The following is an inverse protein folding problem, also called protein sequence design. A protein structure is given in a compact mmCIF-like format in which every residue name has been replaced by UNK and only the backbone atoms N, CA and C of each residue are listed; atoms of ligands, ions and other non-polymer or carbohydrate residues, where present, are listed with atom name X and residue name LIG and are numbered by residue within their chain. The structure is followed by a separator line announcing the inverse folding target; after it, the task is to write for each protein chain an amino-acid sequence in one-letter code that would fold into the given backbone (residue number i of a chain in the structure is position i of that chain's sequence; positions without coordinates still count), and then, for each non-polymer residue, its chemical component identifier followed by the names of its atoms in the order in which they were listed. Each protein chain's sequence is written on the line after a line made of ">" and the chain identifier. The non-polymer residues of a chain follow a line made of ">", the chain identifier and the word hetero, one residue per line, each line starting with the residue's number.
data_IF_913636910978
#
_entry.id   IF_913636910978
#
_cell.length_a   1.000
_cell.length_b   1.000
_cell.length_c   1.000
_cell.angle_alpha   90.00
_cell.angle_beta   90.00
_cell.angle_gamma   90.00
#
_symmetry.space_group_name_H-M   'P 1'
#
loop_
_entity.id
_entity.type
_entity.pdbx_description
1 polymer ?
#
# COMPACT_ATOMS: atom_id res chain seq x y z
N UNK A 1 32.93 24.46 -20.95
CA UNK A 1 33.75 22.71 -20.42
C UNK A 1 32.97 21.66 -21.03
N UNK A 2 33.56 20.83 -21.63
CA UNK A 2 32.78 19.72 -22.71
C UNK A 2 32.14 18.87 -21.28
N UNK A 3 30.94 18.49 -21.51
CA UNK A 3 30.05 17.76 -20.72
C UNK A 3 30.92 16.30 -20.08
N UNK A 4 30.85 15.65 -19.52
CA UNK A 4 31.60 14.92 -18.96
C UNK A 4 30.47 13.55 -19.49
N UNK A 5 31.50 12.35 -19.51
CA UNK A 5 30.97 11.36 -19.86
C UNK A 5 29.89 10.72 -19.28
N UNK A 6 29.09 9.06 -19.58
CA UNK A 6 28.52 8.94 -18.53
C UNK A 6 29.31 8.02 -17.32
N UNK A 7 30.36 7.27 -18.15
CA UNK A 7 31.73 6.68 -17.44
C UNK A 7 32.18 7.73 -16.33
N UNK A 8 32.34 8.83 -17.17
CA UNK A 8 33.13 9.60 -15.50
C UNK A 8 32.36 10.24 -14.92
N UNK A 9 31.21 10.57 -14.98
CA UNK A 9 30.22 11.03 -14.05
C UNK A 9 29.78 9.85 -13.27
N UNK A 10 29.70 8.77 -13.43
CA UNK A 10 29.06 7.70 -12.85
C UNK A 10 30.33 7.84 -11.38
N UNK A 11 31.76 7.37 -12.29
CA UNK A 11 32.84 6.66 -11.38
C UNK A 11 33.53 8.15 -10.20
N UNK A 12 32.53 9.59 -10.92
CA UNK A 12 33.20 10.51 -10.67
C UNK A 12 32.46 10.59 -8.82
N UNK A 13 31.15 10.17 -9.08
CA UNK A 13 29.91 10.95 -7.86
C UNK A 13 29.92 8.95 -7.25
N UNK A 14 30.08 8.26 -7.05
CA UNK A 14 30.23 6.88 -6.71
C UNK A 14 31.15 6.85 -5.50
N UNK A 15 32.46 7.48 -5.82
CA UNK A 15 33.36 7.19 -5.08
C UNK A 15 33.23 8.15 -3.46
N UNK A 16 31.98 9.04 -3.37
CA UNK A 16 31.33 9.48 -2.34
C UNK A 16 30.92 8.39 -1.35
N UNK A 17 30.37 7.71 -2.20
CA UNK A 17 29.74 6.31 -1.73
C UNK A 17 29.58 5.09 -1.90
N UNK A 18 30.93 4.56 -1.06
CA UNK A 18 31.61 3.30 -1.24
C UNK A 18 30.56 2.30 -0.43
N UNK A 19 30.37 1.41 -1.05
CA UNK A 19 29.91 0.01 -0.64
C UNK A 19 30.60 -0.64 0.55
N UNK A 20 29.97 -0.82 1.51
CA UNK A 20 30.44 -1.08 2.67
C UNK A 20 31.59 -2.84 2.95
N UNK A 21 32.70 -2.81 3.26
CA UNK A 21 32.77 -4.23 3.18
C UNK A 21 32.03 -5.34 3.80
N UNK A 22 32.01 -6.20 2.98
CA UNK A 22 30.92 -7.48 3.34
C UNK A 22 29.58 -7.07 2.77
N UNK A 23 29.09 -6.03 3.15
CA UNK A 23 27.22 -5.75 2.57
C UNK A 23 27.05 -6.28 1.30
N UNK A 24 26.19 -6.74 1.44
CA UNK A 24 25.60 -7.67 -0.05
C UNK A 24 24.13 -6.99 -0.05
N UNK A 25 23.95 -5.48 -0.83
CA UNK A 25 22.61 -5.25 -0.39
C UNK A 25 21.75 -5.99 -1.56
N UNK A 26 19.90 -6.62 -1.01
CA UNK A 26 19.30 -7.00 -2.35
C UNK A 26 17.77 -6.29 -2.14
N UNK A 27 17.68 -6.20 -3.59
CA UNK A 27 16.65 -5.40 -3.87
C UNK A 27 15.14 -6.74 -3.92
N UNK A 28 13.73 -6.64 -3.44
CA UNK A 28 13.05 -6.99 -3.26
C UNK A 28 11.56 -6.80 -3.60
N UNK A 29 10.67 -7.44 -2.41
CA UNK A 29 9.33 -6.96 -2.37
C UNK A 29 9.50 -5.78 -1.91
N UNK A 30 9.88 -5.38 -1.10
CA UNK A 30 10.36 -4.22 -0.09
C UNK A 30 11.38 -3.37 -0.42
N UNK A 31 11.82 -3.72 -1.06
CA UNK A 31 12.70 -2.23 -1.73
C UNK A 31 14.08 -3.19 -1.58
N UNK A 32 15.30 -2.11 -1.00
CA UNK A 32 16.52 -2.28 -0.33
C UNK A 32 16.14 -1.86 1.12
N UNK A 33 16.26 -2.60 2.22
CA UNK A 33 16.68 -2.44 3.56
C UNK A 33 17.71 -2.85 4.56
N UNK A 34 18.27 -1.81 5.12
CA UNK A 34 19.31 -2.37 6.16
C UNK A 34 19.74 -1.24 7.34
N UNK A 35 20.11 -0.98 8.42
CA UNK A 35 20.75 -0.30 8.56
C UNK A 35 21.19 0.90 7.91
N UNK A 36 20.58 2.10 8.29
CA UNK A 36 20.92 3.52 7.15
C UNK A 36 22.06 3.65 6.69
N UNK A 37 23.32 3.86 7.16
CA UNK A 37 24.72 4.26 7.27
C UNK A 37 25.56 2.75 5.97
N UNK A 38 24.52 1.83 5.82
CA UNK A 38 25.32 0.72 4.38
C UNK A 38 24.25 1.69 3.41
N UNK A 39 23.36 2.15 3.20
CA UNK A 39 22.50 2.21 1.77
C UNK A 39 22.83 3.48 0.95
N UNK A 40 24.03 3.75 1.38
CA UNK A 40 24.22 5.33 0.83
C UNK A 40 24.94 4.79 -0.59
N UNK A 41 25.73 3.16 -0.89
CA UNK A 41 26.23 2.70 -1.97
C UNK A 41 25.13 1.57 -2.48
N UNK A 42 23.60 1.74 -2.38
CA UNK A 42 22.77 1.36 -3.51
C UNK A 42 22.61 1.58 -5.03
N UNK A 43 22.77 2.76 -5.55
CA UNK A 43 23.14 3.52 -6.86
C UNK A 43 21.34 3.38 -7.25
N UNK A 44 20.66 3.70 -6.51
CA UNK A 44 18.93 3.62 -6.74
C UNK A 44 18.65 4.70 -7.48
N UNK A 45 19.76 6.05 -7.79
CA UNK A 45 19.38 6.60 -8.28
C UNK A 45 19.75 6.82 -9.90
N UNK A 46 21.09 6.29 -10.46
CA UNK A 46 21.24 5.49 -11.82
C UNK A 46 20.22 5.11 -12.14
N UNK A 47 19.64 3.52 -11.03
CA UNK A 47 18.82 2.82 -12.00
C UNK A 47 17.55 3.93 -12.35
N UNK A 48 16.76 4.54 -11.63
CA UNK A 48 15.39 5.06 -11.82
C UNK A 48 16.01 5.97 -12.56
N UNK A 49 16.66 6.73 -12.93
CA UNK A 49 17.06 7.33 -14.28
C UNK A 49 17.25 7.00 -15.47
N UNK A 50 17.97 5.61 -15.23
CA UNK A 50 17.92 4.91 -16.89
C UNK A 50 16.26 4.56 -17.45
N UNK A 51 15.71 4.21 -15.70
CA UNK A 51 14.18 4.02 -16.52
C UNK A 51 13.61 4.75 -16.46
N UNK A 52 13.53 6.33 -16.33
CA UNK A 52 13.07 7.45 -16.90
C UNK A 52 13.14 7.58 -18.15
N UNK A 53 14.35 7.65 -18.66
CA UNK A 53 15.50 7.42 -20.25
C UNK A 53 14.56 6.42 -20.80
N UNK A 54 14.76 5.33 -20.11
CA UNK A 54 13.82 4.41 -20.65
C UNK A 54 12.27 4.48 -21.55
N UNK A 55 11.53 5.08 -20.30
CA UNK A 55 10.21 5.09 -20.56
C UNK A 55 9.64 6.04 -21.07
N UNK A 56 10.42 7.21 -21.00
CA UNK A 56 10.16 8.58 -21.01
C UNK A 56 9.31 9.26 -20.29
N UNK A 57 9.14 8.80 -19.15
CA UNK A 57 8.22 9.12 -18.01
C UNK A 57 9.32 9.53 -16.75
N UNK A 58 8.25 9.98 -16.01
CA UNK A 58 8.39 10.41 -14.14
C UNK A 58 8.61 8.97 -13.67
N UNK A 59 9.66 8.82 -13.01
CA UNK A 59 9.82 7.81 -11.91
C UNK A 59 9.93 8.29 -10.51
N UNK A 60 10.21 7.22 -9.58
CA UNK A 60 10.16 7.51 -8.13
C UNK A 60 10.85 7.32 -7.42
N UNK A 61 11.37 7.17 -6.19
CA UNK A 61 12.27 7.00 -5.46
C UNK A 61 11.83 7.26 -3.92
N UNK A 62 11.33 6.11 -2.86
CA UNK A 62 10.68 6.94 -2.06
C UNK A 62 12.14 5.72 -1.05
N UNK A 63 12.50 7.12 0.18
CA UNK A 63 13.49 6.81 0.85
C UNK A 63 12.44 6.19 2.57
N UNK A 64 12.21 4.96 2.77
CA UNK A 64 11.76 4.71 3.97
C UNK A 64 12.00 3.05 4.20
N UNK A 65 12.04 3.09 5.45
CA UNK A 65 12.13 1.21 5.79
C UNK A 65 10.47 1.09 6.81
N UNK A 66 9.56 1.67 6.49
CA UNK A 66 8.12 1.86 6.83
C UNK A 66 8.11 1.31 8.33
N UNK A 67 7.50 0.02 8.83
CA UNK A 67 7.82 -0.35 10.36
C UNK A 67 9.00 -0.45 10.74
N UNK A 68 9.76 -0.78 9.98
CA UNK A 68 11.27 -0.90 10.51
C UNK A 68 11.71 0.14 11.89
N UNK A 69 12.15 -0.51 13.03
CA UNK A 69 12.95 0.39 13.63
C UNK A 69 13.79 2.25 13.16
N UNK A 70 13.51 2.95 13.96
CA UNK A 70 14.22 3.81 13.56
C UNK A 70 15.96 4.10 12.92
N UNK A 71 16.92 3.37 13.27
CA UNK A 71 17.80 3.40 13.18
C UNK A 71 18.00 2.76 11.55
N UNK A 72 17.03 1.36 10.90
CA UNK A 72 16.81 1.63 10.09
C UNK A 72 16.96 2.22 8.47
N UNK A 73 16.63 2.33 7.59
CA UNK A 73 16.20 2.84 6.48
C UNK A 73 16.18 2.25 5.63
N UNK A 74 15.27 2.41 4.15
CA UNK A 74 15.31 1.77 3.23
C UNK A 74 15.23 2.19 1.75
N UNK A 75 14.67 1.94 0.30
CA UNK A 75 14.75 2.50 -0.60
C UNK A 75 13.68 1.67 -1.51
N UNK A 76 12.66 2.45 -1.89
CA UNK A 76 11.49 1.62 -2.98
C UNK A 76 11.28 2.62 -3.84
N UNK A 77 11.11 1.93 -5.02
CA UNK A 77 11.46 2.35 -6.03
C UNK A 77 9.94 2.16 -7.02
N UNK A 78 9.54 3.39 -7.79
CA UNK A 78 7.91 3.75 -8.50
C UNK A 78 8.19 3.96 -9.80
N UNK A 79 7.48 3.28 -10.23
CA UNK A 79 6.84 2.76 -12.09
C UNK A 79 6.39 4.01 -12.04
N UNK A 80 5.92 4.64 -13.56
CA UNK A 80 5.74 5.76 -14.03
C UNK A 80 4.13 6.05 -13.66
N UNK A 81 3.19 4.49 -13.67
CA UNK A 81 2.02 4.27 -13.40
C UNK A 81 1.72 4.32 -11.32
N UNK A 82 3.13 4.61 -10.87
CA UNK A 82 2.31 4.51 -9.04
C UNK A 82 2.85 3.23 -9.06
N UNK A 83 3.18 2.20 -9.77
CA UNK A 83 3.47 1.20 -9.32
C UNK A 83 4.87 0.65 -8.50
N UNK A 84 5.05 -0.40 -8.20
CA UNK A 84 6.27 -0.86 -7.72
C UNK A 84 7.49 -1.24 -8.97
N UNK A 85 9.19 -1.00 -8.61
CA UNK A 85 9.45 -1.35 -10.04
C UNK A 85 9.08 -2.41 -10.82
N UNK A 86 9.54 -2.76 -11.94
CA UNK A 86 8.87 -4.30 -12.48
C UNK A 86 10.03 -5.38 -11.90
N UNK A 87 9.29 -6.92 -11.83
CA UNK A 87 10.68 -7.66 -11.85
C UNK A 87 11.82 -7.94 -12.17
N UNK A 88 11.61 -7.55 -14.02
CA UNK A 88 12.56 -7.59 -14.77
C UNK A 88 13.93 -6.91 -14.55
N UNK A 89 13.52 -5.22 -13.47
CA UNK A 89 14.33 -4.31 -13.48
C UNK A 89 14.94 -4.81 -11.90
N UNK A 90 14.66 -5.72 -11.47
CA UNK A 90 15.31 -6.07 -9.50
C UNK A 90 16.30 -6.46 -9.88
N UNK A 91 17.14 -6.97 -10.88
CA UNK A 91 18.26 -7.59 -10.93
C UNK A 91 19.16 -6.59 -11.53
N UNK A 92 18.61 -5.54 -12.49
CA UNK A 92 19.67 -5.15 -12.84
C UNK A 92 19.78 -3.95 -10.95
N UNK A 93 18.78 -3.08 -10.32
CA UNK A 93 19.07 -2.75 -9.10
C UNK A 93 20.30 -3.73 -7.92
N UNK A 94 19.71 -4.94 -8.04
CA UNK A 94 20.63 -5.68 -7.09
C UNK A 94 22.09 -5.52 -8.03
N UNK A 95 22.34 -6.06 -9.09
CA UNK A 95 24.08 -5.77 -9.87
C UNK A 95 24.59 -4.47 -9.53
N UNK A 96 24.13 -3.37 -9.78
CA UNK A 96 24.56 -2.04 -9.59
C UNK A 96 24.82 -1.72 -7.52
N UNK A 97 23.75 -2.18 -7.06
CA UNK A 97 24.09 -1.81 -5.64
C UNK A 97 25.52 -2.99 -5.40
N UNK A 98 25.86 -4.12 -6.04
CA UNK A 98 26.84 -4.88 -5.76
C UNK A 98 28.13 -4.41 -6.17
N UNK A 99 27.89 -3.68 -7.53
CA UNK A 99 29.31 -3.18 -8.05
C UNK A 99 30.62 -3.01 -6.72
N UNK A 100 31.85 -3.63 -6.91
CA UNK A 100 32.74 -3.71 -5.84
C UNK A 100 33.97 -2.56 -5.95
N UNK A 101 33.66 -1.75 -6.99
CA UNK A 101 34.22 -0.65 -7.49
C UNK A 101 33.55 0.39 -8.56
N UNK A 102 34.45 1.42 -8.54
CA UNK A 102 33.53 2.71 -9.69
C UNK A 102 33.95 1.71 -11.24
N UNK A 103 34.88 1.17 -11.53
CA UNK A 103 34.92 0.83 -12.91
C UNK A 103 34.18 0.01 -12.84
N UNK A 104 33.84 -1.28 -12.33
CA UNK A 104 32.74 -2.11 -12.18
C UNK A 104 31.43 -1.63 -12.15
N UNK A 105 31.13 -0.87 -12.08
CA UNK A 105 29.53 0.20 -11.46
C UNK A 105 29.50 0.50 -12.92
N UNK A 106 30.36 1.64 -13.64
CA UNK A 106 30.45 2.08 -14.64
C UNK A 106 29.99 1.30 -16.05
N UNK A 107 30.97 -0.50 -15.60
CA UNK A 107 30.66 -1.08 -16.58
C UNK A 107 29.05 -1.58 -16.89
N UNK A 108 28.77 -1.89 -15.41
CA UNK A 108 27.54 -2.11 -15.41
C UNK A 108 26.50 -1.31 -15.70
N UNK A 109 26.29 0.09 -15.74
CA UNK A 109 25.62 1.25 -16.42
C UNK A 109 25.73 0.93 -17.57
N UNK A 110 26.67 0.96 -18.43
CA UNK A 110 27.26 0.41 -19.72
C UNK A 110 26.50 -0.78 -20.18
N UNK A 111 26.15 -1.56 -19.33
CA UNK A 111 25.63 -2.71 -20.16
C UNK A 111 23.42 -2.89 -19.80
N UNK A 112 23.62 -1.92 -18.74
CA UNK A 112 22.20 -1.71 -18.80
C UNK A 112 21.54 -1.15 -19.68
N UNK A 113 22.35 0.28 -19.63
CA UNK A 113 22.10 1.13 -21.25
C UNK A 113 21.91 0.79 -22.36
N UNK A 114 22.66 -0.68 -22.72
CA UNK A 114 22.84 -1.17 -24.03
C UNK A 114 21.78 -2.53 -24.04
N UNK A 115 22.09 -3.02 -22.90
CA UNK A 115 20.64 -3.77 -23.26
C UNK A 115 19.43 -3.59 -23.08
N UNK A 116 18.93 -1.99 -22.60
CA UNK A 116 17.43 -1.60 -22.87
C UNK A 116 17.54 -0.33 -23.98
N UNK A 117 18.69 -0.07 -25.02
CA UNK A 117 19.22 0.77 -25.82
C UNK A 117 18.55 2.10 -25.35
N UNK A 118 18.88 2.36 -24.07
CA UNK A 118 18.86 3.73 -23.66
C UNK A 118 19.98 4.62 -24.19
N UNK A 119 20.02 5.54 -24.78
CA UNK A 119 20.93 6.74 -24.78
C UNK A 119 20.92 7.53 -23.82
N UNK A 120 22.14 7.95 -22.94
CA UNK A 120 22.42 8.89 -21.97
C UNK A 120 23.69 9.79 -22.60
N UNK A 121 24.17 10.52 -22.19
CA UNK A 121 22.98 11.35 -21.15
C UNK A 121 21.93 12.13 -21.60
N UNK A 122 20.34 11.79 -21.27
CA UNK A 122 19.43 12.57 -21.83
C UNK A 122 18.28 13.15 -20.30
N UNK A 123 17.79 14.22 -21.19
CA UNK A 123 17.16 14.70 -20.04
C UNK A 123 16.09 13.81 -19.73
N UNK A 124 15.69 13.95 -18.77
CA UNK A 124 14.73 12.87 -17.40
C UNK A 124 14.51 13.67 -16.35
N UNK A 125 13.15 12.83 -15.81
CA UNK A 125 12.82 13.61 -13.88
C UNK A 125 12.48 11.99 -13.06
N UNK A 126 13.61 12.13 -11.79
CA UNK A 126 12.88 11.38 -11.00
C UNK A 126 12.93 11.95 -9.69
N UNK A 127 11.26 11.72 -9.15
CA UNK A 127 10.68 12.37 -7.69
C UNK A 127 11.03 11.45 -6.74
N UNK A 128 12.07 12.45 -5.62
CA UNK A 128 12.75 11.77 -4.16
C UNK A 128 12.23 12.01 -3.30
N UNK A 129 11.30 11.35 -2.83
CA UNK A 129 10.64 11.89 -0.91
C UNK A 129 11.42 11.02 -0.22
N UNK A 130 10.74 11.19 1.22
CA UNK A 130 11.87 10.64 2.34
C UNK A 130 10.42 10.15 3.68
N UNK A 131 10.66 9.48 4.51
CA UNK A 131 9.82 9.65 5.82
C UNK A 131 10.82 10.48 6.66
N UNK A 132 10.48 10.26 8.13
CA UNK A 132 10.86 11.14 9.31
C UNK A 132 12.29 10.97 9.79
N UNK A 133 12.47 9.71 8.90
CA UNK A 133 14.14 9.22 9.43
C UNK A 133 15.02 9.84 8.99
N UNK A 134 15.88 10.41 10.15
CA UNK A 134 17.04 11.20 10.37
C UNK A 134 18.19 11.26 8.77
N UNK A 135 18.55 9.71 8.53
CA UNK A 135 18.94 9.65 7.54
C UNK A 135 18.44 9.77 6.12
N UNK A 136 17.30 10.26 6.09
CA UNK A 136 16.30 10.22 4.85
C UNK A 136 16.96 11.41 3.93
N UNK A 137 17.42 12.44 4.82
CA UNK A 137 17.70 13.78 3.47
C UNK A 137 19.31 13.28 3.29
N UNK A 138 19.89 12.84 3.95
CA UNK A 138 21.13 12.04 3.33
C UNK A 138 21.20 10.91 2.16
N UNK A 139 20.38 10.34 2.17
CA UNK A 139 20.36 9.27 0.98
C UNK A 139 19.64 9.50 0.24
N UNK A 140 18.57 10.39 0.54
CA UNK A 140 17.65 11.47 -0.49
C UNK A 140 18.88 12.22 -1.24
N UNK A 141 20.32 12.63 -1.30
CA UNK A 141 21.24 13.40 -1.45
C UNK A 141 22.03 12.60 -2.41
N UNK A 142 22.23 10.90 -1.60
CA UNK A 142 23.03 10.14 -2.49
C UNK A 142 22.33 9.72 -4.13
N UNK A 143 20.74 9.31 -3.85
CA UNK A 143 19.95 9.16 -5.09
C UNK A 143 19.76 9.96 -5.69
N UNK A 144 19.66 11.14 -5.54
CA UNK A 144 20.34 12.85 -6.17
C UNK A 144 21.52 12.90 -7.24
N UNK A 145 22.28 12.55 -6.58
CA UNK A 145 23.81 12.34 -7.03
C UNK A 145 23.79 11.35 -7.87
N UNK A 146 23.01 9.92 -7.85
CA UNK A 146 23.04 8.81 -8.95
C UNK A 146 22.48 9.43 -10.25
N UNK A 147 20.97 10.09 -10.08
CA UNK A 147 20.37 10.69 -11.21
C UNK A 147 21.06 11.73 -11.72
N UNK A 148 21.71 12.17 -11.56
CA UNK A 148 22.51 13.50 -12.67
C UNK A 148 23.38 12.48 -13.28
N UNK A 149 24.28 11.46 -12.51
CA UNK A 149 25.32 10.75 -13.93
C UNK A 149 24.71 10.43 -15.04
N UNK A 150 23.29 10.59 -15.81
CA UNK A 150 22.70 10.00 -16.72
C UNK A 150 22.04 11.21 -17.37
N UNK A 151 22.33 12.67 -16.82
CA UNK A 151 21.55 13.54 -17.64
C UNK A 151 20.32 14.23 -16.98
N UNK A 152 19.93 13.01 -16.39
CA UNK A 152 18.19 13.13 -15.28
C UNK A 152 18.28 14.38 -14.37
N UNK A 153 17.14 14.93 -14.08
CA UNK A 153 17.03 15.53 -12.99
C UNK A 153 16.52 15.02 -11.54
N UNK A 154 17.07 15.34 -10.75
CA UNK A 154 16.22 15.00 -9.80
C UNK A 154 15.44 15.77 -8.86
N UNK A 155 13.87 15.46 -8.77
CA UNK A 155 12.88 16.34 -8.24
C UNK A 155 12.87 16.32 -6.97
N UNK A 156 13.50 16.84 -5.88
CA UNK A 156 13.52 16.63 -4.36
C UNK A 156 12.13 17.02 -4.37
N UNK A 157 11.31 16.02 -3.35
CA UNK A 157 9.99 16.17 -2.72
C UNK A 157 9.65 16.45 -1.49
N UNK A 158 10.84 16.21 -0.48
CA UNK A 158 10.81 15.82 0.62
C UNK A 158 10.27 15.03 1.31
N UNK A 159 9.18 15.70 2.50
CA UNK A 159 8.74 14.78 3.33
C UNK A 159 7.40 14.43 2.71
N UNK A 160 7.19 12.84 2.47
CA UNK A 160 5.93 12.29 2.04
C UNK A 160 5.84 11.17 2.67
N UNK A 161 4.31 10.43 2.99
CA UNK A 161 4.14 9.21 3.05
C UNK A 161 4.40 8.35 1.40
N UNK A 162 4.82 7.06 1.70
CA UNK A 162 4.68 5.85 0.35
C UNK A 162 3.85 6.28 -0.41
N UNK A 163 2.59 6.67 -0.14
CA UNK A 163 1.09 6.41 -1.01
C UNK A 163 1.26 7.99 -1.49
N UNK A 164 1.72 8.72 -1.08
CA UNK A 164 2.25 10.52 -1.59
C UNK A 164 2.51 10.59 -2.80
N UNK A 165 4.20 9.89 -3.07
CA UNK A 165 5.04 9.82 -3.98
C UNK A 165 4.33 9.27 -5.41
N UNK A 166 3.84 7.50 -4.65
CA UNK A 166 3.40 7.04 -5.88
C UNK A 166 2.02 7.73 -6.36
N UNK A 167 1.08 8.85 -6.00
CA UNK A 167 0.11 9.53 -6.18
C UNK A 167 0.52 10.29 -7.06
N UNK A 168 1.62 11.11 -7.05
CA UNK A 168 2.44 12.21 -7.07
C UNK A 168 2.94 11.70 -8.65
N UNK A 169 3.76 11.04 -8.59
CA UNK A 169 3.87 10.09 -9.92
C UNK A 169 3.34 10.01 -11.01
N UNK A 170 2.65 9.18 -10.52
CA UNK A 170 0.78 8.66 -12.02
C UNK A 170 0.43 9.95 -12.05
N UNK A 171 0.61 10.84 -11.40
CA UNK A 171 -0.83 12.49 -11.75
C UNK A 171 -0.15 12.55 -12.66
N UNK A 172 1.68 12.78 -12.12
CA UNK A 172 2.43 13.65 -13.16
C UNK A 172 2.77 12.97 -14.69
N UNK A 173 2.50 11.76 -14.56
CA UNK A 173 2.75 11.40 -15.64
C UNK A 173 1.07 11.80 -16.99
N UNK A 174 0.28 11.43 -15.97
CA UNK A 174 -1.01 12.03 -16.78
C UNK A 174 -1.32 13.30 -16.77
N UNK A 175 -0.36 14.35 -16.85
CA UNK A 175 -0.83 15.53 -16.86
C UNK A 175 -1.45 16.33 -16.10
N UNK A 176 -1.55 15.65 -15.09
CA UNK A 176 -2.77 16.25 -13.90
C UNK A 176 -1.85 16.90 -12.57
N UNK A 177 -2.69 17.71 -11.96
CA UNK A 177 -2.13 18.74 -10.63
C UNK A 177 -2.02 17.77 -9.66
N UNK A 178 -0.74 17.63 -9.31
CA UNK A 178 -0.13 16.64 -8.35
C UNK A 178 0.54 16.38 -6.87
N UNK A 179 0.62 18.04 -7.10
CA UNK A 179 0.84 18.95 -5.48
C UNK A 179 0.02 18.04 -3.84
N UNK A 180 0.82 17.89 -3.32
CA UNK A 180 0.62 17.84 -1.54
C UNK A 180 -0.92 18.14 -1.68
N UNK A 181 -1.43 19.13 -1.67
CA UNK A 181 -2.73 19.78 -1.34
C UNK A 181 -3.49 19.24 -2.64
N UNK A 182 -3.12 19.36 -3.47
CA UNK A 182 -3.91 17.90 -4.46
C UNK A 182 -4.32 16.81 -3.91
N UNK A 183 -3.49 16.25 -3.14
CA UNK A 183 -3.77 14.63 -2.77
C UNK A 183 -4.98 14.96 -1.28
N UNK A 184 -4.66 15.75 -1.23
CA UNK A 184 -5.04 16.23 0.31
C UNK A 184 -6.73 16.52 -0.54
N UNK A 185 -7.08 17.20 -1.64
CA UNK A 185 -8.13 17.47 -1.82
C UNK A 185 -8.70 16.48 -2.45
N UNK A 186 -8.25 15.54 -3.34
CA UNK A 186 -8.46 14.69 -3.84
C UNK A 186 -9.40 13.45 -2.96
N UNK A 187 -8.72 13.27 -1.95
CA UNK A 187 -9.32 12.24 -0.89
C UNK A 187 -10.14 12.79 -0.39
N UNK A 188 -10.25 13.94 0.18
CA UNK A 188 -11.12 14.83 1.12
C UNK A 188 -12.76 15.01 -0.11
N UNK A 189 -12.14 15.08 -1.47
CA UNK A 189 -13.64 15.46 -2.06
C UNK A 189 -14.12 13.38 -2.54
N UNK A 190 -13.48 12.75 -2.51
CA UNK A 190 -13.89 11.29 -3.05
C UNK A 190 -14.59 10.52 -1.30
N UNK A 191 -14.04 11.23 -0.31
CA UNK A 191 -14.69 10.71 1.13
C UNK A 191 -16.13 11.03 1.10
N UNK A 192 -16.46 12.94 0.63
CA UNK A 192 -17.15 13.48 0.99
C UNK A 192 -17.97 12.79 0.20
N UNK A 193 -17.60 12.40 -1.65
CA UNK A 193 -19.01 11.73 -2.24
C UNK A 193 -19.23 10.91 -1.86
N UNK A 194 -18.60 9.49 -1.17
CA UNK A 194 -18.84 8.20 -0.66
C UNK A 194 -19.78 8.15 0.60
N UNK A 195 -19.75 9.43 1.55
CA UNK A 195 -20.61 9.62 2.37
C UNK A 195 -21.75 10.55 2.52
N UNK A 196 -21.94 10.72 0.83
CA UNK A 196 -23.01 11.67 1.02
C UNK A 196 -24.02 11.07 1.11
N UNK A 197 -25.14 11.92 1.65
CA UNK A 197 -26.58 11.31 2.07
C UNK A 197 -26.83 10.12 3.07
N UNK A 198 -25.17 9.99 3.82
CA UNK A 198 -25.46 9.03 5.03
C UNK A 198 -24.97 9.72 6.58
N UNK A 199 -25.61 9.32 7.41
CA UNK A 199 -25.45 10.04 8.77
C UNK A 199 -23.94 9.45 9.21
N UNK A 200 -23.51 10.61 9.62
CA UNK A 200 -22.57 10.58 10.65
C UNK A 200 -22.42 9.11 11.90
N UNK A 201 -21.64 8.61 11.76
CA UNK A 201 -21.12 7.36 12.81
C UNK A 201 -21.21 8.75 14.66
N UNK A 202 -20.66 9.85 14.24
CA UNK A 202 -20.68 10.04 15.63
C UNK A 202 -19.94 10.00 16.85
N UNK A 203 -18.39 9.68 16.56
CA UNK A 203 -17.94 8.88 16.64
C UNK A 203 -16.25 9.81 16.42
N UNK A 204 -15.30 9.81 17.40
CA UNK A 204 -14.18 10.10 17.24
C UNK A 204 -13.25 9.08 16.20
N UNK A 205 -12.84 8.90 15.62
CA UNK A 205 -11.40 7.93 15.27
C UNK A 205 -10.34 8.50 16.21
N UNK A 206 -9.84 7.45 16.87
CA UNK A 206 -8.08 7.88 17.30
C UNK A 206 -7.33 7.03 16.75
N UNK A 207 -6.62 7.77 15.86
CA UNK A 207 -5.68 7.46 14.84
C UNK A 207 -4.11 7.67 15.70
N UNK A 208 -3.47 6.53 15.84
CA UNK A 208 -2.01 6.43 16.01
C UNK A 208 -1.21 6.49 14.71
N UNK A 209 -0.78 7.49 14.69
CA UNK A 209 0.33 8.30 13.56
C UNK A 209 2.09 7.59 14.02
N UNK A 210 1.90 6.45 14.54
CA UNK A 210 3.46 6.12 14.88
C UNK A 210 4.68 6.74 14.90
N UNK A 211 4.79 8.10 15.55
CA UNK A 211 5.71 9.21 15.52
C UNK A 211 5.89 9.47 14.06
N UNK A 212 5.54 9.45 12.61
CA UNK A 212 6.10 9.16 11.38
C UNK A 212 5.04 10.10 10.54
N UNK A 213 6.18 10.53 8.96
CA UNK A 213 5.34 10.92 8.63
C UNK A 213 4.15 10.80 8.03
N UNK A 214 2.92 9.85 8.57
CA UNK A 214 1.88 10.18 8.25
C UNK A 214 1.45 11.10 9.40
N UNK A 215 1.30 11.82 10.35
CA UNK A 215 0.80 12.68 11.04
C UNK A 215 1.03 14.00 10.95
N UNK A 216 1.64 14.90 9.99
CA UNK A 216 1.17 15.72 9.65
C UNK A 216 0.36 15.88 8.26
N UNK A 217 0.35 15.02 7.64
CA UNK A 217 -0.40 14.45 6.38
C UNK A 217 -2.00 14.70 6.36
N UNK A 218 -2.10 13.39 7.59
CA UNK A 218 -2.96 13.82 8.24
C UNK A 218 -3.93 14.48 8.92
N UNK A 219 -2.80 15.13 9.73
CA UNK A 219 -3.16 16.82 9.89
C UNK A 219 -3.90 17.59 9.11
N UNK A 220 -3.40 18.01 7.98
CA UNK A 220 -3.29 18.51 6.72
C UNK A 220 -4.96 17.76 5.99
N UNK A 221 -4.90 16.49 5.96
CA UNK A 221 -5.76 15.71 5.35
C UNK A 221 -7.63 16.15 6.32
N UNK A 222 -7.42 15.96 7.76
CA UNK A 222 -8.40 16.16 8.53
C UNK A 222 -9.11 17.55 8.35
N UNK A 223 -8.18 18.50 8.08
CA UNK A 223 -8.61 19.86 7.82
C UNK A 223 -9.16 19.79 6.07
N UNK A 224 -8.53 19.43 5.40
CA UNK A 224 -9.17 19.38 3.70
C UNK A 224 -11.19 18.53 4.03
N UNK A 225 -10.85 17.48 4.91
CA UNK A 225 -12.11 17.62 5.23
C UNK A 225 -13.36 17.69 5.71
N UNK A 226 -12.89 18.86 7.22
CA UNK A 226 -13.45 19.55 7.65
C UNK A 226 -13.71 20.74 7.00
N UNK A 227 -13.54 21.44 5.77
CA UNK A 227 -13.56 22.16 4.40
C UNK A 227 -14.67 21.54 3.67
N UNK A 228 -14.41 19.96 3.56
CA UNK A 228 -15.31 19.69 2.52
C UNK A 228 -16.33 19.21 3.35
N UNK A 229 -16.65 20.05 4.43
CA UNK A 229 -17.95 19.14 5.68
C UNK A 229 -18.27 17.61 5.26
N UNK A 230 -17.24 16.52 5.74
CA UNK A 230 -17.38 15.89 5.37
C UNK A 230 -17.47 14.59 6.52
N UNK A 231 -17.96 15.27 7.48
CA UNK A 231 -18.61 14.59 8.58
C UNK A 231 -17.21 13.72 9.76
N UNK A 232 -16.09 13.58 9.40
CA UNK A 232 -15.16 12.84 10.03
C UNK A 232 -14.12 13.57 11.35
N UNK A 233 -14.34 13.08 12.66
CA UNK A 233 -13.74 13.37 13.69
C UNK A 233 -12.94 12.65 13.97
N UNK A 234 -11.54 12.84 14.33
CA UNK A 234 -10.68 12.36 14.35
C UNK A 234 -9.29 13.08 15.21
N UNK A 235 -8.92 12.09 16.36
CA UNK A 235 -8.24 12.57 17.36
C UNK A 235 -6.53 12.18 16.73
N UNK A 236 -5.83 12.86 16.62
CA UNK A 236 -4.50 12.20 16.31
C UNK A 236 -3.44 12.06 17.43
N UNK A 237 -3.06 10.83 17.59
CA UNK A 237 -2.22 10.66 18.75
C UNK A 237 -0.36 9.89 18.25
N UNK A 238 0.62 10.01 18.98
CA UNK A 238 1.99 9.77 18.23
C UNK A 238 2.25 10.35 17.61
N UNK A 239 2.12 11.77 17.16
CA UNK A 239 2.47 12.75 16.23
C UNK A 239 3.78 13.33 15.89
N UNK A 240 4.60 12.67 16.54
CA UNK A 240 6.15 12.72 16.56
C UNK A 240 6.79 13.13 17.52
N UNK A 241 6.22 13.30 18.55
CA UNK A 241 6.87 13.24 19.96
C UNK A 241 7.40 12.17 20.66
N UNK A 242 7.54 10.97 20.39
CA UNK A 242 8.24 9.48 20.55
C UNK A 242 8.98 9.45 19.23
N UNK A 243 9.38 7.93 19.84
CA UNK A 243 10.31 7.76 18.58
C UNK A 243 10.09 6.55 17.61
N UNK A 244 9.71 7.02 16.03
CA UNK A 244 9.21 6.03 14.97
C UNK A 244 9.17 5.08 15.28
N UNK A 245 7.96 4.42 15.32
CA UNK A 245 7.11 2.72 15.72
C UNK A 245 7.74 2.57 16.89
N UNK A 246 8.27 3.20 17.82
CA UNK A 246 8.54 2.91 19.10
C UNK A 246 7.46 3.00 20.20
N UNK A 247 6.60 1.31 20.21
CA UNK A 247 5.70 1.39 21.66
C UNK A 247 4.25 1.32 20.55
N UNK A 248 3.94 2.19 19.93
CA UNK A 248 3.22 2.29 18.71
C UNK A 248 3.13 1.83 17.02
N UNK A 249 2.42 2.04 16.52
CA UNK A 249 2.03 2.23 15.22
C UNK A 249 0.97 0.55 14.99
N UNK A 250 1.13 0.05 13.74
CA UNK A 250 0.20 -1.16 12.81
C UNK A 250 1.04 -1.95 13.07
N UNK A 251 2.36 -2.45 13.10
CA UNK A 251 3.27 -3.26 13.29
C UNK A 251 3.48 -4.07 14.63
N UNK A 252 3.50 -3.21 15.78
CA UNK A 252 3.51 -2.87 17.23
C UNK A 252 1.97 -3.38 17.59
N UNK A 253 0.77 -3.05 17.10
CA UNK A 253 -0.21 -3.71 17.31
C UNK A 253 -0.36 -5.09 16.82
N UNK A 254 -0.36 -5.40 15.72
CA UNK A 254 0.09 -6.62 15.12
C UNK A 254 0.90 -7.71 15.87
N UNK A 255 2.14 -7.61 16.17
CA UNK A 255 2.50 -8.05 17.28
C UNK A 255 2.80 -8.53 18.72
N UNK A 256 2.62 -7.53 19.21
CA UNK A 256 2.65 -7.28 20.67
C UNK A 256 1.48 -7.63 21.27
N UNK A 257 0.05 -6.65 20.48
CA UNK A 257 -1.35 -6.97 20.69
C UNK A 257 -1.50 -6.29 21.86
N UNK A 258 -0.45 -5.23 22.53
CA UNK A 258 -0.99 -4.12 23.26
C UNK A 258 -1.17 -2.94 23.50
N UNK A 259 -1.95 -1.68 23.97
CA UNK A 259 -2.25 -0.70 24.26
C UNK A 259 -0.75 -0.16 23.50
N UNK A 260 -1.06 1.31 22.03
CA UNK A 260 0.10 1.70 21.75
C UNK A 260 -0.15 3.03 23.20
N UNK A 261 1.36 3.35 23.02
CA UNK A 261 1.68 4.87 23.73
C UNK A 261 1.17 5.77 23.64
N UNK A 262 0.31 6.39 24.47
CA UNK A 262 -0.62 7.57 24.83
C UNK A 262 -2.19 7.30 23.94
N UNK A 263 -2.43 6.11 24.42
CA UNK A 263 -3.74 5.97 24.17
C UNK A 263 -4.57 4.82 25.58
N UNK A 264 -3.48 5.38 26.85
CA UNK A 264 -3.83 4.66 28.10
C UNK A 264 -5.71 5.91 28.43
N UNK A 265 -5.78 7.12 28.19
CA UNK A 265 -7.33 7.85 28.13
C UNK A 265 -7.88 7.29 27.35
N UNK A 266 -7.95 6.72 26.40
CA UNK A 266 -8.91 6.01 24.89
C UNK A 266 -10.00 4.96 26.15
N UNK A 267 -11.22 5.63 25.88
CA UNK A 267 -11.98 4.54 26.88
C UNK A 267 -12.26 3.17 25.43
N UNK A 268 -12.69 1.89 26.81
CA UNK A 268 -12.91 0.60 26.31
C UNK A 268 -13.77 0.92 25.32
N UNK A 269 -13.82 0.06 24.27
CA UNK A 269 -15.07 -0.06 23.00
C UNK A 269 -14.78 1.29 22.14
N UNK A 270 -13.56 2.38 21.88
CA UNK A 270 -13.24 3.33 20.98
C UNK A 270 -13.02 2.48 19.76
N UNK A 271 -13.44 3.34 18.78
CA UNK A 271 -12.79 2.87 17.29
C UNK A 271 -11.81 4.01 17.47
N UNK A 272 -10.25 2.69 16.72
CA UNK A 272 -9.02 3.44 17.05
C UNK A 272 -8.28 2.53 15.53
N UNK A 273 -7.54 3.30 14.71
CA UNK A 273 -6.85 2.94 13.99
C UNK A 273 -5.39 3.13 14.04
N UNK A 274 -4.53 2.36 13.75
CA UNK A 274 -2.64 3.08 13.47
C UNK A 274 -2.62 3.21 12.29
N UNK A 275 -1.69 3.59 11.95
CA UNK A 275 -0.42 3.14 10.57
C UNK A 275 0.56 2.95 11.12
N UNK A 276 1.30 2.53 9.55
CA UNK A 276 3.04 2.61 10.73
C UNK A 276 4.00 3.92 9.81
N UNK A 277 5.23 4.04 9.64
CA UNK A 277 6.10 4.86 9.67
C UNK A 277 5.73 5.92 8.38
N UNK A 278 5.78 5.07 7.21
CA UNK A 278 5.55 5.28 5.69
C UNK A 278 3.84 5.53 5.87
N UNK A 279 3.44 5.39 6.76
CA UNK A 279 1.69 5.35 6.26
C UNK A 279 0.84 4.58 4.56
N UNK A 280 1.90 3.45 4.86
CA UNK A 280 0.95 2.48 3.43
C UNK A 280 0.15 1.20 4.06
N UNK A 281 0.36 1.00 5.81
CA UNK A 281 -0.72 0.03 6.35
C UNK A 281 -1.66 0.59 7.25
N UNK A 282 -2.83 -0.09 7.40
CA UNK A 282 -3.98 0.14 8.27
C UNK A 282 -4.07 -0.61 8.83
N UNK A 283 -4.48 -0.85 10.74
CA UNK A 283 -4.52 -1.20 11.37
C UNK A 283 -5.98 -0.96 12.02
N UNK A 284 -7.27 -1.41 12.42
CA UNK A 284 -7.96 -0.62 13.26
C UNK A 284 -7.82 -1.64 14.50
N UNK A 285 -8.12 -1.30 15.42
CA UNK A 285 -8.54 -1.21 16.76
C UNK A 285 -9.44 -1.08 18.25
N UNK A 286 -9.81 -1.67 18.97
CA UNK A 286 -10.98 -1.41 19.95
C UNK A 286 -9.72 -1.52 21.19
N UNK A 287 -9.58 -0.77 22.70
CA UNK A 287 -9.12 -0.98 23.61
C UNK A 287 -10.12 -1.87 24.31
N UNK A 288 -9.63 -2.40 25.65
CA UNK A 288 -10.32 -3.93 25.94
C UNK A 288 -10.64 -3.36 27.27
N UNK A 289 -11.77 -3.62 27.82
CA UNK A 289 -12.00 -3.27 29.25
C UNK A 289 -10.89 -4.29 30.61
N UNK A 290 -10.10 -3.56 31.42
CA UNK A 290 -9.50 -4.36 32.45
C UNK A 290 -7.83 -4.51 32.02
N UNK A 291 -7.45 -3.39 30.83
CA UNK A 291 -6.31 -3.82 29.85
C UNK A 291 -5.07 -2.39 30.84
N UNK A 292 -5.11 -2.39 32.29
CA UNK A 292 -4.15 -2.40 33.49
C UNK A 292 -2.77 -2.60 32.93
N UNK A 293 -1.63 -2.19 33.33
CA UNK A 293 -0.21 -2.77 32.83
C UNK A 293 -0.11 -3.89 34.10
N UNK A 294 -0.19 -5.48 34.11
CA UNK A 294 0.21 -6.18 34.77
C UNK A 294 1.24 -6.69 34.10
N UNK A 295 2.26 -7.00 35.02
CA UNK A 295 3.29 -8.41 34.05
C UNK A 295 2.71 -9.42 33.90
N UNK A 296 2.60 -9.70 32.19
CA UNK A 296 1.56 -10.53 31.70
C UNK A 296 1.49 -10.04 30.46
N UNK A 297 1.62 -11.62 29.82
CA UNK A 297 1.20 -11.57 28.55
C UNK A 297 -0.51 -11.05 27.96
N UNK A 298 -0.76 -10.21 28.69
CA UNK A 298 -2.32 -10.33 28.27
C UNK A 298 -2.93 -9.44 27.31
N UNK A 299 -3.64 -9.88 26.50
CA UNK A 299 -4.34 -9.02 25.13
C UNK A 299 -5.25 -7.27 25.83
N UNK A 300 -4.50 -6.16 25.35
CA UNK A 300 -5.25 -5.24 25.94
C UNK A 300 -5.95 -4.63 24.46
N UNK A 301 -5.59 -5.28 23.55
CA UNK A 301 -6.86 -4.60 22.40
C UNK A 301 -6.90 -5.93 21.44
N UNK A 302 -8.63 -5.72 20.94
CA UNK A 302 -8.89 -6.38 19.66
C UNK A 302 -8.28 -5.55 18.37
N UNK A 303 -7.62 -6.24 17.57
CA UNK A 303 -6.96 -5.70 16.55
C UNK A 303 -7.21 -6.74 15.05
N UNK A 304 -7.53 -5.88 14.45
CA UNK A 304 -8.03 -6.47 12.63
C UNK A 304 -7.97 -5.25 12.20
N UNK A 305 -6.91 -5.82 10.56
CA UNK A 305 -6.82 -5.29 9.40
C UNK A 305 -7.69 -4.76 8.56
N UNK A 306 -7.36 -3.50 8.36
CA UNK A 306 -8.26 -3.29 7.32
C UNK A 306 -8.23 -4.02 6.10
N UNK A 307 -8.46 -5.08 5.83
CA UNK A 307 -8.89 -6.00 4.95
C UNK A 307 -9.89 -5.93 4.02
N UNK A 308 -11.22 -5.67 4.35
CA UNK A 308 -12.52 -5.79 3.80
C UNK A 308 -12.59 -4.81 3.33
N UNK A 309 -12.80 -4.68 1.86
CA UNK A 309 -13.52 -2.82 1.15
C UNK A 309 -14.61 -3.98 0.31
N UNK A 310 -15.66 -3.69 0.69
CA UNK A 310 -16.87 -4.12 -0.30
C UNK A 310 -17.39 -2.82 -0.79
N UNK A 311 -16.97 -2.87 -2.47
CA UNK A 311 -16.84 -2.08 -3.61
C UNK A 311 -18.76 -2.11 -3.98
N UNK A 312 -19.54 -1.52 -3.36
CA UNK A 312 -20.50 -1.89 -3.84
C UNK A 312 -20.78 -0.63 -4.99
N UNK A 313 -20.94 -0.43 -6.35
CA UNK A 313 -21.40 0.22 -7.49
C UNK A 313 -22.97 0.63 -7.64
N UNK A 314 -23.45 1.66 -7.66
CA UNK A 314 -24.87 1.65 -7.91
C UNK A 314 -24.80 1.72 -9.78
N UNK A 315 -26.29 0.95 -10.55
CA UNK A 315 -26.89 1.13 -11.43
C UNK A 315 -25.99 2.20 -12.20
N UNK A 316 -25.54 1.87 -13.51
CA UNK A 316 -25.73 2.32 -14.61
C UNK A 316 -25.21 1.65 -15.79
N UNK A 317 -26.04 0.21 -16.67
CA UNK A 317 -26.12 0.09 -17.69
C UNK A 317 -24.50 -0.68 -18.41
N UNK A 318 -23.59 -1.01 -17.75
CA UNK A 318 -22.27 -1.82 -18.24
C UNK A 318 -22.09 -2.87 -17.37
N UNK A 319 -22.25 -4.28 -17.74
CA UNK A 319 -21.64 -5.38 -17.11
C UNK A 319 -20.39 -5.16 -16.30
N UNK A 320 -20.39 -5.37 -15.40
CA UNK A 320 -19.23 -5.10 -14.22
C UNK A 320 -19.34 -6.17 -13.12
N UNK A 321 -18.19 -6.72 -12.72
CA UNK A 321 -17.97 -7.80 -12.11
C UNK A 321 -17.75 -7.43 -10.12
N UNK A 322 -18.43 -6.89 -10.11
CA UNK A 322 -18.57 -6.97 -8.38
C UNK A 322 -17.25 -7.85 -7.84
N UNK A 323 -15.90 -7.67 -7.36
CA UNK A 323 -15.10 -8.46 -7.06
C UNK A 323 -14.67 -8.32 -5.45
N UNK A 324 -15.00 -9.49 -4.48
CA UNK A 324 -14.71 -9.78 -3.45
C UNK A 324 -13.26 -10.28 -3.37
N UNK A 325 -12.40 -9.54 -2.74
CA UNK A 325 -11.03 -9.85 -2.76
C UNK A 325 -10.81 -9.91 -0.93
N UNK A 326 -10.18 -11.39 -0.99
CA UNK A 326 -9.91 -11.64 0.59
C UNK A 326 -8.55 -12.22 0.22
N UNK A 327 -7.69 -11.40 1.19
CA UNK A 327 -6.17 -11.77 1.56
C UNK A 327 -5.75 -12.97 2.36
N UNK A 328 -4.42 -13.35 1.26
CA UNK A 328 -3.77 -14.27 1.95
C UNK A 328 -3.22 -14.90 3.59
N UNK A 329 -3.74 -16.20 3.86
CA UNK A 329 -2.93 -16.64 4.99
C UNK A 329 -2.01 -16.13 5.46
N UNK A 330 -1.60 -14.78 7.04
CA UNK A 330 -0.94 -14.89 7.92
C UNK A 330 -1.33 -14.43 9.74
N UNK A 331 -2.92 -14.47 9.68
CA UNK A 331 -3.59 -14.71 10.95
C UNK A 331 -4.84 -15.32 11.07
N UNK A 332 -4.73 -16.88 11.28
CA UNK A 332 -5.82 -17.77 11.40
C UNK A 332 -5.18 -17.85 13.29
N UNK A 333 -6.35 -17.50 14.02
CA UNK A 333 -7.60 -17.98 14.22
C UNK A 333 -8.52 -17.12 14.40
N UNK A 334 -8.49 -15.60 14.85
CA UNK A 334 -9.39 -14.86 15.53
C UNK A 334 -10.44 -14.42 14.14
N UNK A 335 -9.57 -13.75 13.13
CA UNK A 335 -9.98 -13.42 11.41
C UNK A 335 -10.72 -14.65 11.01
N UNK A 336 -10.78 -15.94 11.62
CA UNK A 336 -11.78 -17.27 10.73
C UNK A 336 -13.41 -17.23 11.36
N UNK A 337 -13.48 -16.34 12.78
CA UNK A 337 -14.73 -16.28 13.27
C UNK A 337 -15.29 -14.96 13.35
N UNK A 338 -15.02 -14.37 12.41
CA UNK A 338 -14.98 -12.63 12.21
C UNK A 338 -15.41 -12.82 10.22
N UNK A 339 -14.62 -13.74 9.47
CA UNK A 339 -15.07 -14.16 8.04
C UNK A 339 -16.13 -15.49 8.31
N UNK A 340 -16.47 -15.80 9.43
CA UNK A 340 -17.58 -16.99 9.73
C UNK A 340 -18.56 -16.58 10.07
N UNK A 341 -18.71 -15.31 10.76
CA UNK A 341 -19.86 -14.07 11.24
C UNK A 341 -20.29 -13.57 9.84
N UNK A 342 -19.41 -13.28 9.50
CA UNK A 342 -19.32 -12.12 8.08
C UNK A 342 -20.42 -13.19 7.00
N UNK A 343 -19.54 -14.53 7.12
CA UNK A 343 -20.20 -15.44 6.10
C UNK A 343 -21.48 -16.06 6.71
N UNK A 344 -21.48 -16.27 7.74
CA UNK A 344 -23.39 -16.64 8.44
C UNK A 344 -23.86 -15.51 8.16
N UNK A 345 -23.53 -14.36 8.49
CA UNK A 345 -24.26 -13.28 8.53
C UNK A 345 -25.09 -13.42 7.20
N UNK A 346 -24.26 -13.56 5.82
CA UNK A 346 -24.76 -13.27 4.72
C UNK A 346 -24.83 -15.25 4.10
N UNK A 347 -25.12 -15.98 5.08
CA UNK A 347 -25.71 -16.99 5.15
C UNK A 347 -24.73 -18.27 3.89
N UNK A 348 -23.43 -17.62 3.56
CA UNK A 348 -22.48 -18.61 2.82
C UNK A 348 -22.12 -19.41 3.84
N UNK A 349 -22.70 -20.54 3.80
CA UNK A 349 -22.30 -22.14 4.69
C UNK A 349 -20.68 -22.55 4.45
N UNK A 350 -19.55 -22.33 5.03
CA UNK A 350 -18.56 -23.19 5.17
C UNK A 350 -18.85 -24.36 5.80
N UNK A 351 -18.46 -25.17 4.65
CA UNK A 351 -18.15 -26.72 5.16
C UNK A 351 -17.40 -26.73 6.16
N UNK A 352 -17.12 -27.50 7.19
CA UNK A 352 -15.70 -27.57 7.91
C UNK A 352 -14.41 -27.98 7.31
N UNK A 353 -13.45 -27.10 7.91
CA UNK A 353 -12.02 -27.01 7.52
C UNK A 353 -11.64 -28.55 7.42
N UNK A 354 -11.13 -28.93 5.98
CA UNK A 354 -10.27 -29.69 5.71
C UNK A 354 -8.83 -29.42 5.23
N UNK A 355 -7.22 -29.77 5.77
CA UNK A 355 -6.20 -28.98 4.75
C UNK A 355 -5.84 -28.79 3.70
N UNK A 356 -6.41 -28.76 2.92
CA UNK A 356 -6.12 -29.19 1.30
C UNK A 356 -7.11 -28.15 0.87
N UNK A 357 -7.87 -27.74 0.97
CA UNK A 357 -8.86 -26.70 0.36
C UNK A 357 -8.34 -25.60 -0.01
N UNK A 358 -7.93 -25.18 -1.70
CA UNK A 358 -7.68 -24.33 -2.58
C UNK A 358 -9.18 -23.39 -2.21
N UNK A 359 -9.50 -22.34 -2.01
CA UNK A 359 -10.28 -21.32 -1.76
C UNK A 359 -11.11 -21.37 -3.04
N UNK A 360 -12.23 -21.69 -3.82
CA UNK A 360 -12.83 -21.32 -5.24
C UNK A 360 -12.78 -19.78 -5.33
N UNK A 361 -12.71 -19.08 -5.98
CA UNK A 361 -13.36 -17.50 -6.20
C UNK A 361 -15.17 -17.87 -6.29
N UNK A 362 -15.86 -17.55 -5.17
CA UNK A 362 -17.25 -17.32 -5.94
C UNK A 362 -17.44 -15.94 -5.92
N UNK A 363 -18.02 -15.89 -7.44
CA UNK A 363 -18.96 -14.80 -7.60
C UNK A 363 -20.41 -14.72 -7.33
N UNK A 364 -20.47 -13.30 -6.45
CA UNK A 364 -21.74 -12.86 -6.03
C UNK A 364 -22.41 -11.57 -6.94
N UNK A 365 -23.52 -11.45 -7.20
CA UNK A 365 -23.74 -10.26 -8.48
C UNK A 365 -25.43 -10.11 -7.21
N UNK A 366 -25.49 -8.46 -7.38
CA UNK A 366 -26.23 -8.03 -7.03
C UNK A 366 -27.37 -7.23 -7.76
N UNK A 367 -28.74 -7.41 -8.01
CA UNK A 367 -29.44 -7.26 -9.62
C UNK A 367 -30.76 -6.36 -9.23
N UNK A 368 -30.71 -5.23 -9.62
CA UNK A 368 -31.77 -4.09 -9.56
C UNK A 368 -33.42 -5.10 -10.31
N UNK A 369 -34.05 -5.71 -9.35
CA UNK A 369 -35.33 -6.18 -9.56
C UNK A 369 -36.57 -5.42 -10.39
N UNK A 370 -35.99 -3.71 -10.77
CA UNK A 370 -36.77 -3.58 -11.69
C UNK A 370 -36.44 -3.52 -13.44
N UNK A 371 -35.27 -4.42 -13.15
CA UNK A 371 -34.83 -4.41 -14.37
C UNK A 371 -35.35 -6.48 -15.16
N UNK A 372 -36.14 -6.71 -15.69
CA UNK A 372 -36.38 -8.09 -16.34
C UNK A 372 -35.39 -8.39 -16.80
N UNK A 373 -35.22 -9.88 -16.47
CA UNK A 373 -34.06 -10.77 -16.60
C UNK A 373 -33.51 -10.56 -17.90
N UNK A 374 -32.34 -10.72 -18.45
CA UNK A 374 -31.86 -11.22 -19.95
C UNK A 374 -32.19 -12.33 -20.05
N UNK A 375 -33.60 -12.53 -21.05
CA UNK A 375 -33.54 -14.41 -21.39
C UNK A 375 -32.35 -14.78 -21.64
N UNK A 376 -31.91 -15.65 -20.64
CA UNK A 376 -30.85 -16.87 -21.02
C UNK A 376 -31.18 -17.99 -20.57
N UNK A 377 -32.25 -18.71 -21.15
CA UNK A 377 -32.94 -20.18 -20.95
C UNK A 377 -33.01 -20.76 -20.05
N UNK A 378 -33.68 -20.91 -19.61
CA UNK A 378 -34.39 -22.20 -18.17
C UNK A 378 -33.58 -23.42 -17.93
N UNK A 379 -32.53 -23.22 -16.81
CA UNK A 379 -32.95 -24.25 -16.14
C UNK A 379 -31.98 -24.19 -14.91
N UNK A 380 -32.31 -22.52 -14.60
CA UNK A 380 -31.49 -22.13 -12.89
C UNK A 380 -32.67 -21.48 -11.94
N UNK A 381 -34.15 -22.12 -12.30
CA UNK A 381 -35.01 -21.20 -11.54
C UNK A 381 -35.92 -22.46 -10.19
N UNK A 382 -34.98 -23.01 -9.56
CA UNK A 382 -35.19 -23.93 -8.46
C UNK A 382 -34.26 -24.22 -7.30
N UNK A 383 -33.80 -22.88 -6.82
CA UNK A 383 -33.65 -22.88 -5.42
C UNK A 383 -33.47 -21.89 -5.09
N UNK A 384 -34.75 -21.07 -4.73
CA UNK A 384 -34.84 -19.34 -3.65
C UNK A 384 -35.42 -19.80 -2.85
N UNK A 385 -35.19 -20.55 -1.57
CA UNK A 385 -35.69 -20.23 -0.28
C UNK A 385 -34.20 -20.45 0.60
N UNK A 386 -33.56 -19.34 1.16
CA UNK A 386 -33.62 -18.78 2.61
C UNK A 386 -32.50 -18.41 3.05
N UNK A 387 -32.18 -16.84 2.07
CA UNK A 387 -31.37 -16.07 2.49
C UNK A 387 -32.22 -15.23 1.84
N UNK A 388 -33.42 -14.41 1.42
CA UNK A 388 -33.42 -12.85 1.34
C UNK A 388 -33.89 -12.14 2.11
N UNK A 389 -34.70 -13.28 3.27
CA UNK A 389 -35.77 -12.55 4.15
C UNK A 389 -34.75 -12.06 5.36
N UNK A 390 -33.60 -12.29 5.49
CA UNK A 390 -32.52 -11.87 6.72
C UNK A 390 -31.99 -10.50 6.49
N UNK A 391 -31.35 -10.42 5.40
CA UNK A 391 -30.90 -9.16 4.93
C UNK A 391 -31.33 -8.26 4.02
N UNK A 392 -32.46 -8.40 3.49
CA UNK A 392 -33.63 -6.95 3.32
C UNK A 392 -33.98 -6.61 4.72
N UNK A 393 -33.75 -6.83 6.17
CA UNK A 393 -33.76 -6.37 7.22
C UNK A 393 -32.48 -5.29 7.41
N UNK A 394 -31.69 -5.20 6.83
CA UNK A 394 -30.19 -4.59 7.24
C UNK A 394 -29.63 -3.08 5.84
N UNK A 395 -30.29 -3.74 4.72
CA UNK A 395 -30.74 -2.60 4.39
C UNK A 395 -31.06 -1.22 4.16
N UNK A 396 -30.96 -0.04 3.94
CA UNK A 396 -31.88 0.95 3.94
C UNK A 396 -32.96 0.66 3.11
N UNK A 397 -34.37 0.77 3.52
CA UNK A 397 -35.79 0.44 2.53
C UNK A 397 -35.58 1.31 1.29
N UNK A 398 -34.27 1.94 1.01
CA UNK A 398 -34.57 2.95 -0.63
C UNK A 398 -33.98 2.25 -1.70
N UNK A 399 -32.76 1.33 -1.08
CA UNK A 399 -32.38 0.83 -2.75
C UNK A 399 -32.99 -0.42 -3.36
N UNK A 400 -34.69 -1.36 -2.88
CA UNK A 400 -35.08 -2.18 -3.85
C UNK A 400 -33.86 -3.58 -4.49
N UNK A 401 -32.75 -3.77 -4.05
CA UNK A 401 -31.96 -4.55 -4.60
C UNK A 401 -32.08 -6.10 -4.29
N UNK A 402 -31.74 -6.96 -5.04
CA UNK A 402 -31.75 -8.73 -4.86
C UNK A 402 -31.09 -9.41 -4.99
N UNK A 403 -30.15 -9.46 -4.21
CA UNK A 403 -28.67 -10.92 -3.95
C UNK A 403 -29.34 -11.84 -5.34
N UNK A 404 -28.45 -11.96 -6.02
CA UNK A 404 -28.50 -12.83 -6.40
C UNK A 404 -27.63 -14.11 -7.04
N UNK A 405 -27.18 -15.05 -6.39
CA UNK A 405 -25.91 -16.03 -6.90
C UNK A 405 -26.08 -16.54 -8.33
N UNK A 406 -24.73 -16.21 -9.02
CA UNK A 406 -24.55 -16.92 -10.31
C UNK A 406 -23.17 -17.42 -10.36
N UNK A 407 -23.61 -18.95 -10.61
CA UNK A 407 -22.67 -20.33 -10.96
C UNK A 407 -22.51 -20.12 -12.34
N UNK A 408 -21.69 -19.17 -12.45
CA UNK A 408 -20.42 -19.41 -14.04
C UNK A 408 -19.70 -20.67 -14.11
N UNK A 409 -20.35 -21.52 -15.10
CA UNK A 409 -18.64 -22.31 -15.24
C UNK A 409 -17.99 -21.66 -16.42
N UNK A 410 -16.46 -21.74 -16.40
CA UNK A 410 -15.88 -22.04 -17.09
C UNK A 410 -15.13 -23.43 -17.03
N UNK A 411 -14.80 -23.82 -18.20
CA UNK A 411 -14.59 -25.38 -18.48
C UNK A 411 -13.47 -24.29 -19.05
N UNK A 412 -12.01 -25.01 -18.52
CA UNK A 412 -10.20 -24.92 -18.82
C UNK A 412 -9.68 -26.26 -18.96
N UNK A 413 -9.78 -26.98 -19.97
CA UNK A 413 -8.91 -28.36 -20.46
C UNK A 413 -7.81 -28.38 -19.36
N UNK A 414 -7.31 -29.25 -19.31
CA UNK A 414 -5.90 -30.40 -18.39
C UNK A 414 -6.88 -32.08 -19.04
N UNK A 415 -6.04 -31.70 -20.31
CA UNK A 415 -5.74 -33.16 -20.44
C UNK A 415 -4.83 -33.69 -19.94
N UNK A 416 -4.89 -35.14 -19.24
CA UNK A 416 -3.46 -35.70 -19.13
C UNK A 416 -3.79 -36.46 -17.42
N UNK A 417 -3.97 -36.68 -16.53
CA UNK A 417 -3.80 -37.67 -15.85
C UNK A 417 -4.72 -39.34 -15.75
N UNK A 418 -4.18 -39.94 -16.22
CA UNK A 418 -5.13 -41.63 -16.01
C UNK A 418 -5.35 -42.01 -14.67
N UNK A 419 -6.10 -42.12 -14.59
CA UNK A 419 -6.85 -43.61 -13.13
C UNK A 419 -5.72 -44.13 -12.98
N UNK A 420 -5.41 -44.60 -11.76
CA UNK A 420 -5.61 -45.94 -10.83
C UNK A 420 -6.32 -45.47 -10.37
N UNK A 421 -6.91 -46.53 -9.23
CA UNK A 421 -7.90 -47.55 -10.07
C UNK A 421 -9.33 -47.71 -9.61
#
# INVERSE_FOLDING_TARGET
>A
MAVPSVEQAVCSASRSYVLPAGFRPSYGTAGFRAVADLLHSTMCGIMMAARALKTQQITGICITASHNPAPDNGVKLVEPSGEMLCQEWESYANELANAQTDAELAKQVAGLLAAEGITAPAPGVVMIAHDTRPSGPELAAAAAAGVRCLGAEPQMCGLLTTPQLHWMVMRRNLGQPCGEADYHAALAGAYRQLVEGTAPLGQTLYMDCANGVGAPKMAALVASLAQADAGLAVDLRNTGQGVLNGGCGSDFLQKDRQLPANFQDVPPGARCCAVDGDSDRLMYFTPLEGGEKGEGDLETVSAAHAKTVILLHPDKDEQLDASLVIPTCSALEMQAAEVHKTATLLGLQSCRSHPSTTLRRQRVVLQNPDVPPLDRSSEAQQATRTIAGVVQRSLPPAANMKLVEVNGRFEACCMGCRAKA
#
